data_IF_888354701528
#
_entry.id   IF_888354701528
#
_cell.length_a   1.000
_cell.length_b   1.000
_cell.length_c   1.000
_cell.angle_alpha   90.00
_cell.angle_beta   90.00
_cell.angle_gamma   90.00
#
_symmetry.space_group_name_H-M   'P 1'
#
loop_
_entity.id
_entity.type
_entity.pdbx_description
1 polymer ?
#
# COMPACT_ATOMS: atom_id res chain seq x y z
N UNK A 1 -5.03 13.81 -18.33
CA UNK A 1 -5.06 12.51 -18.70
C UNK A 1 -4.83 11.68 -16.75
N UNK A 2 -5.82 11.49 -16.07
CA UNK A 2 -5.68 10.67 -15.13
C UNK A 2 -4.87 9.49 -15.43
N UNK A 3 -3.68 9.03 -15.55
CA UNK A 3 -3.19 7.93 -14.73
C UNK A 3 -2.64 7.69 -13.70
N UNK A 4 -3.89 7.40 -12.84
CA UNK A 4 -3.59 6.87 -11.58
C UNK A 4 -3.15 5.23 -11.95
N UNK A 5 -2.38 4.77 -10.27
CA UNK A 5 -1.47 3.58 -10.89
C UNK A 5 -3.35 2.63 -9.65
N UNK A 6 -3.25 1.27 -10.51
CA UNK A 6 -3.26 0.55 -10.50
C UNK A 6 -4.72 0.09 -9.13
N UNK A 7 -5.74 0.53 -9.80
CA UNK A 7 -6.92 0.33 -9.36
C UNK A 7 -7.70 -0.34 -10.50
N UNK A 8 -8.97 -1.48 -9.85
CA UNK A 8 -9.17 -2.53 -10.89
C UNK A 8 -10.03 -1.83 -12.14
N UNK A 9 -10.30 -0.02 -11.92
CA UNK A 9 -10.71 0.70 -12.98
C UNK A 9 -10.44 0.96 -14.16
N UNK A 10 -9.05 1.39 -13.87
CA UNK A 10 -7.91 1.61 -14.89
C UNK A 10 -7.77 -0.14 -16.25
N UNK A 11 -8.34 -0.82 -15.12
CA UNK A 11 -8.17 -2.23 -15.70
C UNK A 11 -9.62 -2.54 -16.54
N UNK A 12 -10.47 -1.47 -16.57
CA UNK A 12 -11.78 -1.56 -17.19
C UNK A 12 -11.54 -0.80 -18.58
N UNK A 13 -10.95 0.19 -18.54
CA UNK A 13 -11.20 1.75 -19.60
C UNK A 13 -10.41 0.73 -20.66
N UNK A 14 -9.15 -0.25 -20.17
CA UNK A 14 -8.80 -0.98 -21.87
C UNK A 14 -9.75 -1.46 -22.12
N UNK A 15 -10.56 -1.16 -23.33
CA UNK A 15 -11.17 -2.57 -23.75
C UNK A 15 -10.39 -3.41 -24.64
N UNK A 16 -10.74 -4.73 -24.38
CA UNK A 16 -9.74 -5.97 -24.40
C UNK A 16 -9.63 -5.88 -26.01
N UNK A 17 -8.43 -5.35 -26.59
CA UNK A 17 -8.42 -5.61 -28.36
C UNK A 17 -7.71 -6.71 -28.93
N UNK A 18 -7.59 -7.95 -28.01
CA UNK A 18 -7.97 -9.10 -28.94
C UNK A 18 -8.42 -9.95 -27.95
N UNK A 19 -9.28 -11.26 -28.10
CA UNK A 19 -9.73 -11.92 -27.72
C UNK A 19 -8.81 -12.96 -27.96
N UNK A 20 -8.39 -13.58 -26.75
CA UNK A 20 -7.48 -14.75 -26.73
C UNK A 20 -7.90 -15.70 -26.85
N UNK A 21 -7.29 -17.05 -27.77
CA UNK A 21 -8.17 -18.14 -28.02
C UNK A 21 -7.69 -19.20 -26.82
N UNK A 22 -8.83 -19.43 -26.12
CA UNK A 22 -9.04 -20.10 -24.91
C UNK A 22 -9.58 -19.15 -23.76
N UNK A 23 -10.58 -18.81 -24.06
CA UNK A 23 -11.57 -18.35 -23.06
C UNK A 23 -11.26 -18.95 -21.48
N UNK A 24 -12.25 -20.47 -21.60
CA UNK A 24 -12.06 -21.69 -20.85
C UNK A 24 -11.23 -21.98 -19.89
N UNK A 25 -9.54 -21.72 -20.52
CA UNK A 25 -8.49 -22.16 -19.25
C UNK A 25 -8.62 -20.86 -18.41
N UNK A 26 -8.82 -19.81 -18.88
CA UNK A 26 -8.33 -18.15 -18.06
C UNK A 26 -9.42 -18.61 -16.73
N UNK A 27 -10.86 -18.69 -17.05
CA UNK A 27 -11.68 -18.53 -16.07
C UNK A 27 -11.63 -19.61 -14.45
N UNK A 28 -10.60 -21.00 -14.80
CA UNK A 28 -10.32 -21.77 -14.12
C UNK A 28 -8.85 -21.58 -13.36
N UNK A 29 -8.38 -20.96 -13.33
CA UNK A 29 -7.13 -20.65 -12.94
C UNK A 29 -5.83 -21.26 -13.48
N UNK A 30 -6.30 -21.88 -14.64
CA UNK A 30 -5.01 -22.59 -15.76
C UNK A 30 -3.73 -21.58 -16.21
N UNK A 31 -4.12 -20.21 -16.01
CA UNK A 31 -3.18 -19.39 -16.94
C UNK A 31 -1.95 -20.15 -17.09
N UNK A 32 -0.91 -20.45 -15.95
CA UNK A 32 0.10 -20.70 -15.42
C UNK A 32 0.68 -22.50 -16.50
N UNK A 33 -0.58 -23.07 -16.73
CA UNK A 33 -0.42 -24.41 -18.15
C UNK A 33 -0.29 -23.59 -19.00
N UNK A 34 -0.97 -23.12 -19.72
CA UNK A 34 -1.10 -22.04 -20.94
C UNK A 34 0.20 -21.64 -21.03
N UNK A 35 0.81 -20.56 -20.53
CA UNK A 35 2.40 -20.52 -20.42
C UNK A 35 3.57 -21.48 -20.58
N UNK A 36 3.05 -22.38 -19.99
CA UNK A 36 4.35 -23.68 -20.69
C UNK A 36 4.32 -24.39 -21.51
N UNK A 37 3.50 -24.29 -22.36
CA UNK A 37 2.87 -25.02 -23.17
C UNK A 37 3.19 -24.48 -24.15
N UNK A 38 2.51 -22.82 -24.40
CA UNK A 38 3.17 -22.10 -25.71
C UNK A 38 4.64 -21.52 -25.73
N UNK A 39 5.24 -21.71 -24.86
CA UNK A 39 6.67 -21.58 -24.11
C UNK A 39 7.71 -22.46 -24.98
N UNK A 40 7.01 -23.32 -24.66
CA UNK A 40 8.03 -24.76 -24.91
C UNK A 40 8.15 -25.03 -26.44
N UNK A 41 6.79 -24.70 -27.15
CA UNK A 41 6.71 -24.74 -28.88
C UNK A 41 7.68 -23.91 -29.62
N UNK A 42 7.66 -22.92 -29.25
CA UNK A 42 8.83 -21.74 -29.64
C UNK A 42 10.05 -22.29 -30.09
N UNK A 43 10.41 -22.86 -28.90
CA UNK A 43 11.96 -23.54 -28.37
C UNK A 43 12.30 -25.26 -29.52
N UNK A 44 11.28 -25.22 -29.97
CA UNK A 44 11.58 -26.39 -30.97
C UNK A 44 11.62 -26.41 -32.71
N UNK A 45 11.20 -25.27 -32.99
CA UNK A 45 11.23 -24.48 -34.10
C UNK A 45 12.56 -24.29 -35.13
N UNK A 46 13.75 -23.86 -34.19
CA UNK A 46 14.93 -23.73 -35.05
C UNK A 46 15.64 -24.98 -34.43
N UNK A 47 16.01 -25.82 -35.57
CA UNK A 47 16.55 -27.18 -36.26
C UNK A 47 16.43 -28.19 -36.63
N UNK A 48 15.88 -27.68 -38.29
CA UNK A 48 15.71 -28.82 -38.99
C UNK A 48 16.12 -28.58 -40.99
N UNK A 49 17.39 -28.15 -40.83
CA UNK A 49 17.37 -28.45 -42.27
C UNK A 49 18.69 -29.71 -42.48
N UNK A 50 18.32 -30.80 -43.35
CA UNK A 50 19.12 -31.57 -44.09
C UNK A 50 20.04 -32.51 -42.83
N UNK A 51 19.88 -33.90 -43.00
CA UNK A 51 20.81 -34.65 -42.96
C UNK A 51 19.98 -35.59 -43.10
N UNK A 52 19.53 -36.67 -44.04
CA UNK A 52 18.78 -37.92 -44.42
C UNK A 52 20.22 -38.92 -44.37
N UNK A 53 19.27 -40.39 -43.77
CA UNK A 53 20.17 -41.52 -44.22
C UNK A 53 20.60 -42.40 -42.76
N UNK A 54 19.01 -43.72 -43.32
CA UNK A 54 19.07 -45.04 -42.98
C UNK A 54 19.49 -45.66 -41.47
N UNK A 55 18.24 -46.17 -40.97
CA UNK A 55 18.36 -47.33 -41.18
C UNK A 55 19.04 -48.46 -39.79
N UNK A 56 18.44 -49.06 -38.81
CA UNK A 56 18.30 -50.45 -38.01
C UNK A 56 19.30 -50.43 -36.59
N UNK A 57 19.00 -51.34 -36.10
CA UNK A 57 19.35 -51.48 -34.63
C UNK A 57 20.26 -52.45 -34.12
N UNK A 58 20.75 -53.28 -33.00
CA UNK A 58 21.08 -53.79 -32.24
C UNK A 58 21.51 -53.28 -31.02
N UNK A 59 21.31 -53.79 -29.66
CA UNK A 59 20.85 -55.60 -29.46
C UNK A 59 21.83 -55.35 -27.97
N UNK A 60 21.31 -56.68 -27.00
CA UNK A 60 22.13 -57.09 -25.65
C UNK A 60 22.64 -55.90 -24.86
N UNK A 61 23.20 -56.63 -23.73
CA UNK A 61 22.49 -57.41 -22.67
C UNK A 61 23.25 -56.90 -21.36
N UNK A 62 22.18 -56.71 -19.93
CA UNK A 62 22.85 -57.44 -18.64
C UNK A 62 23.86 -56.90 -18.00
N UNK A 63 23.41 -56.58 -16.84
CA UNK A 63 24.45 -56.94 -15.54
C UNK A 63 26.02 -56.00 -14.85
N UNK A 64 25.97 -56.29 -13.45
CA UNK A 64 27.00 -55.24 -12.78
C UNK A 64 27.65 -55.81 -12.06
N UNK A 65 28.23 -55.32 -10.88
CA UNK A 65 29.39 -55.19 -10.42
C UNK A 65 30.69 -55.76 -9.76
N UNK A 66 31.67 -55.45 -8.88
CA UNK A 66 32.08 -55.71 -7.94
C UNK A 66 32.27 -55.16 -6.56
N UNK A 67 32.73 -55.33 -5.35
CA UNK A 67 32.96 -54.50 -4.05
C UNK A 67 34.36 -54.53 -3.76
N UNK A 68 34.74 -53.34 -2.92
CA UNK A 68 35.59 -53.41 -1.83
C UNK A 68 36.10 -52.08 -1.02
N UNK A 69 35.57 -52.14 0.07
CA UNK A 69 36.22 -52.47 1.70
C UNK A 69 37.22 -51.63 1.87
N UNK A 70 37.67 -51.19 3.61
CA UNK A 70 38.65 -51.03 4.49
C UNK A 70 39.03 -49.77 3.84
N UNK A 71 39.48 -48.72 5.25
CA UNK A 71 39.12 -48.84 6.46
C UNK A 71 40.36 -47.89 7.28
N UNK A 72 40.07 -47.31 7.95
CA UNK A 72 40.84 -46.51 9.32
C UNK A 72 41.49 -45.33 8.71
N UNK A 73 41.72 -44.22 9.81
CA UNK A 73 41.31 -44.02 11.05
C UNK A 73 42.66 -43.52 11.87
N UNK A 74 42.87 -41.84 11.96
CA UNK A 74 44.03 -41.56 12.51
C UNK A 74 43.46 -39.95 13.35
N UNK A 75 43.07 -39.24 14.48
CA UNK A 75 43.98 -37.90 14.92
C UNK A 75 44.72 -37.59 15.67
N UNK A 76 45.49 -36.51 15.26
CA UNK A 76 45.45 -35.93 16.70
C UNK A 76 45.13 -34.41 17.44
N UNK A 77 45.30 -34.26 18.67
CA UNK A 77 44.45 -32.93 19.28
C UNK A 77 45.51 -31.68 19.08
N UNK A 78 45.05 -30.20 19.50
CA UNK A 78 46.15 -29.37 19.86
C UNK A 78 45.53 -27.85 19.96
N UNK A 79 44.72 -27.50 21.21
CA UNK A 79 44.82 -26.23 21.92
C UNK A 79 45.33 -25.24 21.69
N UNK A 80 44.94 -23.58 22.32
CA UNK A 80 44.77 -23.27 23.30
C UNK A 80 43.57 -22.36 23.54
N UNK A 81 42.81 -22.25 24.43
CA UNK A 81 42.34 -20.87 24.91
C UNK A 81 43.12 -20.34 26.25
N UNK A 82 43.23 -18.71 26.43
CA UNK A 82 42.19 -18.43 27.30
C UNK A 82 41.46 -17.32 27.25
N UNK A 83 40.45 -17.20 28.58
CA UNK A 83 39.96 -16.66 29.68
C UNK A 83 39.72 -15.01 29.98
N UNK A 84 38.18 -14.49 30.76
CA UNK A 84 37.89 -13.49 31.06
C UNK A 84 37.79 -13.39 32.59
N UNK A 85 38.06 -11.75 32.93
CA UNK A 85 37.09 -12.05 33.55
C UNK A 85 36.56 -10.45 33.21
N UNK A 86 36.00 -9.44 33.82
CA UNK A 86 35.39 -9.44 35.32
C UNK A 86 33.82 -8.37 35.07
N UNK A 87 33.79 -7.98 36.14
CA UNK A 87 33.00 -6.43 36.49
C UNK A 87 33.05 -4.98 37.57
N UNK A 88 32.39 -4.12 36.83
CA UNK A 88 32.42 -2.96 37.82
C UNK A 88 32.35 -1.74 37.75
N UNK A 89 31.16 -0.68 37.59
CA UNK A 89 31.32 0.63 37.93
C UNK A 89 30.51 1.22 37.11
N UNK A 90 29.34 2.29 37.64
CA UNK A 90 29.60 3.45 37.53
C UNK A 90 28.86 4.21 36.28
N UNK A 91 28.27 5.48 36.16
CA UNK A 91 27.65 6.18 35.63
C UNK A 91 28.26 7.59 34.98
N UNK A 92 26.83 8.80 34.50
CA UNK A 92 25.61 9.08 35.18
C UNK A 92 24.72 9.58 34.27
N UNK A 93 23.35 9.72 34.88
CA UNK A 93 22.56 10.44 34.37
C UNK A 93 21.79 10.19 33.11
N UNK A 94 20.19 10.12 32.61
CA UNK A 94 19.24 10.28 33.50
C UNK A 94 18.58 11.56 33.21
N UNK A 95 18.03 12.04 32.77
CA UNK A 95 16.79 12.61 32.29
C UNK A 95 15.57 12.03 33.13
N UNK A 96 15.10 12.42 34.28
CA UNK A 96 13.74 11.59 34.27
C UNK A 96 12.65 12.42 35.19
N UNK A 97 11.56 12.71 34.72
CA UNK A 97 10.04 13.20 34.91
C UNK A 97 8.89 12.74 35.07
N UNK A 98 8.34 12.63 36.18
CA UNK A 98 7.80 11.65 36.59
C UNK A 98 6.30 11.06 36.43
N UNK A 99 6.45 9.11 36.42
CA UNK A 99 4.95 9.02 36.68
C UNK A 99 4.37 8.84 37.88
N UNK A 100 2.77 9.73 37.07
CA UNK A 100 1.61 9.88 38.37
C UNK A 100 0.66 8.61 38.79
N UNK A 101 0.72 8.42 40.13
CA UNK A 101 0.15 7.51 40.49
C UNK A 101 -1.40 7.34 40.88
N UNK A 102 -1.91 6.48 41.00
CA UNK A 102 -3.58 6.33 41.17
C UNK A 102 -3.83 6.53 42.45
N UNK A 103 -5.05 7.80 42.23
CA UNK A 103 -5.42 8.25 43.06
C UNK A 103 -6.95 7.23 43.08
N UNK A 104 -7.62 6.41 44.20
CA UNK A 104 -8.83 5.69 44.66
C UNK A 104 -9.86 7.11 44.96
N UNK A 105 -10.95 7.00 44.22
CA UNK A 105 -12.01 7.30 44.98
C UNK A 105 -12.95 6.35 44.69
N UNK A 106 -13.78 6.03 46.14
CA UNK A 106 -14.83 5.32 46.17
C UNK A 106 -15.93 5.97 46.45
N UNK A 107 -17.17 5.31 45.31
CA UNK A 107 -18.51 5.92 45.69
C UNK A 107 -19.10 4.77 46.09
N UNK A 108 -20.17 5.26 47.02
CA UNK A 108 -21.05 4.26 47.63
C UNK A 108 -22.23 3.94 46.93
N UNK A 109 -22.44 2.77 46.98
CA UNK A 109 -23.76 1.69 46.95
C UNK A 109 -24.44 2.55 46.90
N UNK A 110 -25.76 3.53 46.20
CA UNK A 110 -26.97 3.97 46.90
C UNK A 110 -28.25 2.96 45.70
N UNK A 111 -29.03 2.47 46.26
CA UNK A 111 -30.05 1.45 45.67
C UNK A 111 -31.40 2.51 46.21
N UNK A 112 -31.92 3.13 44.46
CA UNK A 112 -33.44 4.04 44.52
C UNK A 112 -33.95 3.30 43.61
N UNK A 113 -35.04 2.96 43.62
CA UNK A 113 -36.17 2.55 42.14
C UNK A 113 -36.53 4.03 41.62
N UNK A 114 -37.14 3.63 40.67
CA UNK A 114 -38.32 3.96 39.55
C UNK A 114 -38.06 5.39 38.96
N UNK A 115 -37.97 5.93 37.70
CA UNK A 115 -38.94 5.68 36.93
C UNK A 115 -38.66 5.46 35.36
N UNK A 116 -39.78 4.91 34.68
CA UNK A 116 -39.71 4.82 33.17
C UNK A 116 -39.67 6.63 32.75
N UNK A 117 -38.52 6.70 31.58
CA UNK A 117 -39.01 7.48 30.38
C UNK A 117 -38.54 7.60 29.34
N UNK A 118 -38.97 6.01 28.72
CA UNK A 118 -38.40 5.42 27.46
C UNK A 118 -39.53 6.80 26.36
N UNK A 119 -39.40 7.78 25.96
CA UNK A 119 -39.89 8.34 24.86
C UNK A 119 -40.60 7.95 23.38
N UNK A 120 -41.38 6.76 23.60
CA UNK A 120 -42.08 6.16 22.11
C UNK A 120 -42.17 7.78 20.84
N UNK A 121 -41.27 7.80 20.06
CA UNK A 121 -41.84 8.11 18.82
C UNK A 121 -42.33 6.89 18.09
N UNK A 122 -43.83 7.29 17.67
CA UNK A 122 -44.96 6.89 17.59
C UNK A 122 -46.22 7.55 17.16
N UNK A 123 -46.75 7.29 15.86
CA UNK A 123 -47.62 7.82 15.24
C UNK A 123 -47.34 9.23 14.39
N UNK A 124 -47.47 9.57 13.17
CA UNK A 124 -47.79 8.74 12.27
C UNK A 124 -47.95 9.73 10.71
N UNK A 125 -47.55 9.25 9.72
CA UNK A 125 -47.85 9.21 8.32
C UNK A 125 -46.99 7.95 7.80
N UNK A 126 -47.86 7.72 6.74
CA UNK A 126 -47.39 6.41 5.81
C UNK A 126 -47.25 6.49 4.29
N UNK A 127 -46.55 6.36 3.61
CA UNK A 127 -46.94 6.00 2.11
C UNK A 127 -45.95 7.03 1.45
N UNK A 128 -44.73 7.22 1.43
CA UNK A 128 -44.05 7.60 0.30
C UNK A 128 -42.25 7.70 -0.04
N UNK A 129 -41.94 6.77 -0.46
CA UNK A 129 -40.91 6.62 -1.11
C UNK A 129 -39.36 5.63 -0.62
N UNK A 130 -39.39 4.94 -1.27
CA UNK A 130 -37.80 3.48 -1.27
C UNK A 130 -36.85 4.75 -1.42
N UNK A 131 -35.84 5.05 -0.63
CA UNK A 131 -34.73 5.10 -0.07
C UNK A 131 -34.37 6.57 -0.61
N UNK A 132 -35.16 7.75 -0.08
CA UNK A 132 -34.70 9.22 -0.72
C UNK A 132 -32.57 8.97 0.56
N UNK A 133 -31.90 9.51 -0.43
CA UNK A 133 -30.39 9.85 -0.28
C UNK A 133 -30.46 10.96 0.79
N UNK A 134 -30.14 10.67 2.35
CA UNK A 134 -30.16 11.26 3.74
C UNK A 134 -29.26 12.46 3.00
N UNK A 135 -28.29 12.67 2.15
CA UNK A 135 -27.95 14.03 1.62
C UNK A 135 -28.42 14.57 0.42
N UNK A 136 -29.83 14.18 -0.21
CA UNK A 136 -29.88 15.22 -1.41
C UNK A 136 -30.02 16.43 -1.00
N UNK A 137 -30.60 17.03 -0.10
CA UNK A 137 -30.97 18.51 -0.29
C UNK A 137 -29.75 19.43 0.70
N UNK A 138 -28.88 19.41 0.68
CA UNK A 138 -27.58 19.88 1.39
C UNK A 138 -27.30 21.35 0.82
N UNK A 139 -27.60 22.03 1.55
CA UNK A 139 -27.00 23.05 1.59
C UNK A 139 -25.08 23.82 1.99
N UNK A 140 -23.88 24.00 0.56
CA UNK A 140 -22.90 24.48 1.15
C UNK A 140 -22.72 25.54 2.34
N UNK A 141 -23.64 26.50 2.31
CA UNK A 141 -23.64 27.43 3.57
C UNK A 141 -23.95 26.95 4.78
N UNK A 142 -25.31 26.44 4.85
CA UNK A 142 -25.49 25.40 5.71
C UNK A 142 -24.34 24.38 6.75
N UNK A 143 -23.73 23.52 5.81
CA UNK A 143 -22.54 22.23 6.01
C UNK A 143 -21.11 23.28 6.53
N UNK A 144 -21.25 24.38 5.75
CA UNK A 144 -19.89 25.09 6.59
C UNK A 144 -20.34 25.90 7.25
N UNK A 145 -21.31 26.17 8.27
CA UNK A 145 -21.09 26.81 8.98
C UNK A 145 -21.79 25.75 10.23
N UNK A 146 -22.17 24.29 10.43
CA UNK A 146 -22.20 23.16 10.92
C UNK A 146 -20.37 22.74 11.13
N UNK A 147 -20.06 22.96 10.44
CA UNK A 147 -18.34 22.78 10.85
C UNK A 147 -17.72 23.41 11.89
N UNK A 148 -18.42 24.01 12.26
CA UNK A 148 -17.73 25.56 13.33
C UNK A 148 -17.92 24.49 14.74
N UNK A 149 -18.95 23.59 14.82
CA UNK A 149 -18.75 22.45 15.98
C UNK A 149 -17.63 21.91 15.81
N UNK A 150 -16.52 21.80 15.04
CA UNK A 150 -14.97 21.17 15.08
C UNK A 150 -14.24 21.80 16.07
N UNK A 151 -14.89 23.19 16.23
CA UNK A 151 -13.87 23.71 17.48
C UNK A 151 -14.28 23.70 18.47
N UNK A 152 -16.02 23.20 19.24
CA UNK A 152 -16.12 22.60 20.40
C UNK A 152 -15.48 21.66 21.16
N UNK A 153 -14.97 22.02 22.49
CA UNK A 153 -14.49 21.30 23.62
C UNK A 153 -15.86 20.76 24.52
N UNK A 154 -16.00 19.39 24.94
CA UNK A 154 -15.56 18.49 24.43
C UNK A 154 -15.59 17.83 23.35
N UNK A 155 -14.89 17.58 22.20
CA UNK A 155 -15.44 16.97 20.64
C UNK A 155 -16.17 16.02 20.91
N UNK A 156 -17.35 16.28 19.79
CA UNK A 156 -18.34 15.26 19.82
C UNK A 156 -18.37 14.31 18.72
N UNK A 157 -17.35 12.99 18.26
CA UNK A 157 -17.45 11.96 17.20
C UNK A 157 -18.48 11.74 16.16
N UNK A 158 -19.61 11.12 16.96
CA UNK A 158 -20.66 11.59 15.91
C UNK A 158 -21.31 12.23 15.36
N UNK A 159 -21.14 13.74 15.94
CA UNK A 159 -21.10 15.07 15.16
C UNK A 159 -20.77 14.96 14.05
N UNK A 160 -19.00 15.28 14.78
CA UNK A 160 -17.99 15.38 13.48
C UNK A 160 -18.09 14.94 12.30
N UNK A 161 -18.44 13.47 12.70
CA UNK A 161 -18.01 12.66 11.55
C UNK A 161 -19.52 12.92 10.63
N UNK A 162 -20.93 13.08 11.19
CA UNK A 162 -22.05 13.56 10.37
C UNK A 162 -21.19 14.67 9.13
N UNK A 163 -20.95 15.48 9.69
CA UNK A 163 -20.56 17.13 9.13
C UNK A 163 -19.47 16.58 8.37
N UNK A 164 -18.47 15.76 8.49
CA UNK A 164 -17.50 15.55 7.95
C UNK A 164 -17.82 14.63 6.40
N UNK A 165 -18.82 14.11 6.63
CA UNK A 165 -19.30 12.87 6.02
C UNK A 165 -20.44 14.19 4.77
N UNK A 166 -20.62 15.00 5.35
CA UNK A 166 -21.57 16.23 4.65
C UNK A 166 -21.00 16.80 3.54
N UNK A 167 -19.76 17.23 3.74
CA UNK A 167 -18.49 18.33 3.24
C UNK A 167 -17.99 17.32 2.17
N UNK A 168 -17.81 15.79 2.35
CA UNK A 168 -17.16 14.94 1.69
C UNK A 168 -18.18 14.47 0.24
N UNK A 169 -19.42 14.48 0.90
CA UNK A 169 -20.62 14.53 -0.18
C UNK A 169 -20.56 15.63 -1.16
N UNK A 170 -20.65 16.78 -0.60
CA UNK A 170 -20.88 18.00 -1.53
C UNK A 170 -19.54 17.84 -2.21
N UNK A 171 -18.52 18.00 -2.00
CA UNK A 171 -17.35 17.90 -2.92
C UNK A 171 -17.48 16.85 -3.92
N UNK A 172 -17.90 15.38 -3.21
CA UNK A 172 -18.01 14.42 -4.61
C UNK A 172 -19.36 14.17 -5.35
N UNK A 173 -20.33 15.42 -5.25
CA UNK A 173 -21.02 16.10 -6.25
C UNK A 173 -20.78 17.07 -7.13
N UNK A 174 -18.94 17.39 -6.56
CA UNK A 174 -18.61 18.65 -7.72
C UNK A 174 -18.88 19.90 -7.51
N UNK A 175 -19.38 20.20 -5.94
CA UNK A 175 -20.12 21.58 -5.21
C UNK A 175 -18.57 22.30 -5.56
N UNK A 176 -18.58 23.39 -5.75
CA UNK A 176 -17.86 24.08 -5.77
C UNK A 176 -17.59 25.16 -4.44
N UNK A 177 -15.91 24.98 -3.71
CA UNK A 177 -15.91 25.23 -2.24
C UNK A 177 -15.15 26.66 -2.77
N UNK A 178 -15.06 27.68 -2.40
CA UNK A 178 -14.14 28.76 -2.82
C UNK A 178 -12.82 28.75 -2.00
N UNK A 179 -11.36 29.48 -1.85
CA UNK A 179 -10.60 28.88 -1.20
C UNK A 179 -10.25 29.25 0.30
N UNK A 180 -11.50 30.38 0.45
CA UNK A 180 -11.43 30.57 2.08
C UNK A 180 -12.42 29.96 2.64
N UNK A 181 -13.38 29.35 2.17
CA UNK A 181 -14.51 28.72 2.77
C UNK A 181 -13.35 27.55 3.16
N UNK A 182 -12.77 26.65 1.93
CA UNK A 182 -12.12 25.43 2.11
C UNK A 182 -11.18 25.63 2.98
N UNK A 183 -10.42 26.59 3.11
CA UNK A 183 -9.16 26.71 4.03
C UNK A 183 -9.89 26.87 5.53
N UNK A 184 -10.89 27.55 6.15
CA UNK A 184 -11.22 27.56 7.55
C UNK A 184 -12.43 26.40 7.63
N UNK A 185 -12.25 25.47 7.03
CA UNK A 185 -13.51 24.51 6.91
C UNK A 185 -12.27 23.32 6.85
N UNK A 186 -11.24 23.38 6.54
CA UNK A 186 -9.98 22.44 6.64
C UNK A 186 -9.28 23.21 8.34
N UNK A 187 -9.09 23.88 8.68
CA UNK A 187 -8.38 24.48 9.55
C UNK A 187 -9.12 24.05 10.67
N UNK A 188 -10.69 24.21 10.83
CA UNK A 188 -11.59 23.72 11.58
C UNK A 188 -11.37 21.88 12.08
N UNK A 189 -11.45 21.30 10.70
CA UNK A 189 -11.17 19.99 10.69
C UNK A 189 -10.11 19.67 11.69
N UNK A 190 -8.63 20.42 11.21
CA UNK A 190 -7.23 19.74 12.13
C UNK A 190 -7.60 20.05 13.41
N UNK A 191 -8.57 20.37 14.45
CA UNK A 191 -8.61 20.01 15.82
C UNK A 191 -9.66 18.76 16.06
N UNK A 192 -10.20 18.16 15.61
CA UNK A 192 -10.30 17.20 15.12
C UNK A 192 -9.11 15.82 15.38
N UNK A 193 -8.15 16.19 15.30
CA UNK A 193 -6.69 15.44 15.38
C UNK A 193 -6.76 15.49 17.48
N UNK A 194 -7.42 16.07 17.88
CA UNK A 194 -7.27 15.69 19.39
C UNK A 194 -8.11 14.31 20.11
N UNK A 195 -9.48 14.33 19.43
CA UNK A 195 -9.81 12.91 19.45
C UNK A 195 -9.23 11.70 19.74
N UNK A 196 -9.32 10.68 20.32
CA UNK A 196 -8.81 9.46 19.61
C UNK A 196 -10.34 8.21 19.16
N UNK A 197 -10.88 8.83 18.56
CA UNK A 197 -11.71 8.00 17.77
C UNK A 197 -11.24 7.65 16.24
N UNK A 198 -11.15 6.11 16.20
CA UNK A 198 -10.25 5.96 15.00
C UNK A 198 -11.37 6.14 13.58
N UNK A 199 -12.18 6.15 13.92
CA UNK A 199 -13.46 6.48 12.35
C UNK A 199 -13.40 8.01 12.08
N UNK A 200 -13.59 8.59 13.12
CA UNK A 200 -12.76 10.68 12.88
C UNK A 200 -11.55 10.78 12.57
N UNK A 201 -10.94 9.83 12.81
CA UNK A 201 -8.79 9.95 12.97
C UNK A 201 -9.19 9.65 11.14
N UNK A 202 -9.62 8.07 10.39
CA UNK A 202 -9.88 7.99 9.24
C UNK A 202 -10.55 9.05 8.71
N UNK A 203 -11.85 9.60 8.57
CA UNK A 203 -12.57 10.59 8.03
C UNK A 203 -11.82 11.82 8.00
N UNK A 204 -10.73 12.71 8.98
CA UNK A 204 -9.73 13.23 8.84
C UNK A 204 -8.97 13.15 7.40
N UNK A 205 -8.08 11.97 7.64
CA UNK A 205 -7.56 11.60 6.34
C UNK A 205 -8.07 11.50 4.97
N UNK A 206 -9.35 11.60 4.79
CA UNK A 206 -10.19 11.11 3.99
C UNK A 206 -10.60 13.12 3.81
N UNK A 207 -11.15 13.55 4.15
CA UNK A 207 -11.20 15.36 4.08
C UNK A 207 -9.49 15.57 3.82
N UNK A 208 -8.30 15.82 4.20
CA UNK A 208 -7.45 15.87 3.79
C UNK A 208 -6.97 16.04 2.28
N UNK A 209 -7.17 14.47 1.75
CA UNK A 209 -6.93 14.38 0.48
C UNK A 209 -7.71 15.06 -0.36
N UNK A 210 -8.63 15.49 -0.61
CA UNK A 210 -10.04 16.10 -1.38
C UNK A 210 -9.55 17.66 -1.05
N UNK A 211 -9.48 17.69 0.11
CA UNK A 211 -9.08 19.38 0.60
C UNK A 211 -7.93 19.98 -0.14
N UNK A 212 -6.85 18.59 -0.26
CA UNK A 212 -5.10 19.48 -0.24
C UNK A 212 -5.18 20.52 -1.80
N UNK A 213 -5.99 20.73 -2.65
CA UNK A 213 -5.94 21.36 -3.41
C UNK A 213 -6.95 22.68 -3.59
N UNK A 214 -7.89 22.32 -2.85
CA UNK A 214 -8.34 23.77 -2.80
C UNK A 214 -8.54 25.23 -1.10
N UNK A 215 -7.84 24.33 -0.42
CA UNK A 215 -7.58 25.13 0.85
C UNK A 215 -5.58 25.56 0.47
N UNK A 216 -5.63 26.52 0.86
CA UNK A 216 -4.23 26.57 1.35
C UNK A 216 -3.39 26.61 2.53
N UNK A 217 -2.32 26.58 3.35
CA UNK A 217 -1.94 26.01 4.19
C UNK A 217 -1.55 25.00 4.87
N UNK A 218 -2.51 23.80 3.90
CA UNK A 218 -2.56 22.28 4.22
C UNK A 218 -1.15 21.42 5.13
N UNK A 219 0.07 22.47 5.05
CA UNK A 219 1.00 21.86 5.39
C UNK A 219 1.13 21.48 7.22
N UNK A 220 -0.15 22.74 7.82
CA UNK A 220 -0.01 22.21 8.82
C UNK A 220 -0.37 21.25 9.49
N UNK A 221 -0.86 19.51 9.27
CA UNK A 221 -1.42 18.63 9.14
C UNK A 221 -0.07 17.90 9.17
N UNK A 222 1.24 18.69 8.39
CA UNK A 222 2.17 17.41 8.20
C UNK A 222 3.05 16.37 9.70
N UNK A 223 2.98 17.44 10.66
CA UNK A 223 3.41 16.71 12.20
C UNK A 223 2.22 15.80 12.81
N UNK A 224 1.11 15.64 12.53
CA UNK A 224 0.00 14.92 13.05
C UNK A 224 0.31 13.89 12.03
N UNK A 225 0.52 13.73 10.90
CA UNK A 225 0.35 12.48 9.78
C UNK A 225 1.87 12.28 9.75
N UNK A 226 2.90 12.80 10.40
CA UNK A 226 3.99 12.21 10.12
C UNK A 226 4.52 11.03 11.95
N UNK A 227 3.50 11.68 13.21
CA UNK A 227 3.57 11.21 14.22
C UNK A 227 2.22 10.32 13.62
N UNK A 228 1.45 9.72 12.93
CA UNK A 228 0.45 8.77 12.86
C UNK A 228 1.22 7.77 11.66
N UNK A 229 1.96 8.36 11.01
CA UNK A 229 2.96 7.41 10.19
C UNK A 229 3.76 6.40 10.86
N UNK A 230 4.35 6.97 11.55
CA UNK A 230 5.41 6.52 12.67
C UNK A 230 4.60 5.84 14.10
N UNK A 231 3.99 6.33 13.86
CA UNK A 231 2.85 5.45 15.28
C UNK A 231 2.93 3.74 15.54
N UNK A 232 2.47 3.96 16.38
CA UNK A 232 2.44 2.02 17.01
C UNK A 232 0.85 1.22 16.05
N UNK A 233 0.63 2.04 16.41
CA UNK A 233 -1.50 1.97 15.89
C UNK A 233 -0.89 1.61 14.03
N UNK A 234 -0.94 0.47 13.73
CA UNK A 234 -0.87 -0.20 12.02
C UNK A 234 -2.16 0.91 11.33
N UNK A 235 -2.95 0.46 11.89
CA UNK A 235 -4.38 0.87 11.43
C UNK A 235 -4.39 2.43 10.80
N UNK A 236 -3.65 3.38 11.23
CA UNK A 236 -3.24 4.67 10.90
C UNK A 236 -2.29 4.88 9.91
N UNK A 237 -1.23 4.24 9.88
CA UNK A 237 -0.31 4.54 9.00
C UNK A 237 -0.26 4.68 7.89
N UNK A 238 -0.66 3.44 7.03
CA UNK A 238 -1.07 3.69 5.71
C UNK A 238 -1.50 4.19 4.86
N UNK A 239 -3.07 5.04 5.50
CA UNK A 239 -3.81 5.79 5.40
C UNK A 239 -3.17 7.38 6.04
N UNK A 240 -2.35 7.44 6.77
CA UNK A 240 -1.71 9.41 7.30
C UNK A 240 -0.25 9.12 6.08
N UNK A 241 0.01 7.97 5.73
CA UNK A 241 1.18 8.19 4.07
C UNK A 241 0.74 8.93 3.13
N UNK A 242 -0.82 8.27 2.58
CA UNK A 242 -1.30 8.72 1.46
C UNK A 242 -1.81 10.07 1.79
N UNK A 243 -2.36 10.63 2.85
CA UNK A 243 -2.51 11.85 2.99
C UNK A 243 -1.55 12.98 3.26
N UNK A 244 -0.29 12.50 3.69
CA UNK A 244 0.69 13.46 3.49
C UNK A 244 1.36 13.29 2.52
N UNK A 245 1.22 12.09 2.08
CA UNK A 245 2.02 12.65 0.41
C UNK A 245 0.81 13.16 -0.97
N UNK A 246 -0.04 13.31 -0.08
CA UNK A 246 -1.30 14.31 -1.30
C UNK A 246 -0.51 15.62 -0.89
N UNK A 247 -0.71 16.60 0.36
CA UNK A 247 -0.14 17.68 0.63
C UNK A 247 1.23 18.09 0.65
N UNK A 248 1.86 16.94 0.29
CA UNK A 248 3.24 17.28 0.28
C UNK A 248 4.16 17.66 -1.35
N UNK A 249 4.96 19.07 -1.00
CA UNK A 249 5.14 19.44 -2.32
C UNK A 249 6.78 19.31 -2.80
N UNK A 250 7.63 19.68 -3.89
CA UNK A 250 8.95 19.70 -4.03
C UNK A 250 9.75 20.10 -2.96
N UNK A 251 9.43 21.30 -2.17
CA UNK A 251 10.48 21.74 -1.32
C UNK A 251 10.17 20.53 0.27
N UNK A 252 8.85 20.27 0.52
CA UNK A 252 9.30 19.08 1.77
C UNK A 252 9.61 17.70 1.51
N UNK A 253 9.56 17.74 0.24
CA UNK A 253 9.64 15.76 -0.06
C UNK A 253 11.32 15.61 0.61
N UNK A 254 11.80 15.80 0.44
CA UNK A 254 13.30 15.87 1.17
C UNK A 254 12.96 15.46 2.49
N UNK A 255 12.23 16.05 3.57
CA UNK A 255 11.98 15.75 4.69
C UNK A 255 11.33 14.50 5.63
N UNK A 256 10.53 14.26 4.15
CA UNK A 256 9.77 13.43 4.58
C UNK A 256 10.62 11.63 3.84
N UNK A 257 11.76 11.83 3.01
CA UNK A 257 12.34 10.65 2.46
C UNK A 257 12.60 9.65 3.18
N UNK A 258 13.36 9.58 4.78
CA UNK A 258 13.65 9.12 5.97
C UNK A 258 12.46 8.17 5.96
N UNK A 259 11.33 8.24 6.22
CA UNK A 259 10.22 7.99 6.87
C UNK A 259 9.30 7.43 5.59
N UNK A 260 9.62 7.53 4.29
CA UNK A 260 9.07 6.90 2.96
C UNK A 260 9.76 5.85 2.70
N UNK A 261 10.99 5.90 3.19
CA UNK A 261 11.77 4.76 2.78
C UNK A 261 11.73 3.56 3.51
N UNK A 262 11.53 3.97 5.02
CA UNK A 262 11.15 3.15 6.35
C UNK A 262 10.00 2.32 5.64
N UNK A 263 8.81 2.95 5.20
CA UNK A 263 7.24 2.33 5.00
C UNK A 263 7.39 1.72 3.66
N UNK A 264 8.02 1.75 3.26
CA UNK A 264 8.10 1.11 1.69
C UNK A 264 8.82 -0.75 2.11
N UNK A 265 9.91 -0.42 3.14
CA UNK A 265 10.63 -2.10 3.62
C UNK A 265 9.30 -1.97 4.79
N UNK A 266 8.65 -1.43 5.05
CA UNK A 266 7.63 -2.29 6.24
C UNK A 266 6.97 -3.80 6.38
N UNK A 267 7.05 -4.34 7.15
CA UNK A 267 6.21 -5.48 7.36
C UNK A 267 5.33 -5.53 7.11
N UNK A 268 4.52 -4.90 7.47
CA UNK A 268 2.95 -4.85 7.56
C UNK A 268 2.57 -4.02 5.67
N UNK A 269 1.78 -4.84 5.61
CA UNK A 269 1.62 -4.96 3.94
C UNK A 269 0.75 -3.70 3.52
N UNK A 270 0.19 -3.43 4.42
CA UNK A 270 -0.71 -2.12 4.12
C UNK A 270 -0.40 -0.51 4.38
N UNK A 271 0.81 -0.79 5.10
CA UNK A 271 1.89 0.44 5.03
C UNK A 271 2.81 0.10 4.35
N UNK A 272 3.65 -0.49 3.47
CA UNK A 272 4.82 -1.03 2.17
C UNK A 272 3.65 -0.42 1.05
N UNK A 273 2.32 -1.37 0.91
CA UNK A 273 1.41 -0.81 -0.40
C UNK A 273 0.97 0.75 -0.36
N UNK A 274 0.65 1.31 0.84
CA UNK A 274 0.52 2.84 0.96
C UNK A 274 1.79 3.83 0.30
N UNK A 275 2.87 3.30 0.61
CA UNK A 275 4.12 3.98 0.53
C UNK A 275 4.87 3.92 -0.89
N UNK A 276 4.83 2.30 -1.07
CA UNK A 276 4.78 2.30 -3.19
C UNK A 276 3.76 3.20 -3.78
N UNK A 277 2.94 2.92 -3.96
CA UNK A 277 1.76 3.92 -4.30
C UNK A 277 1.87 5.03 -4.40
N UNK A 278 2.32 5.87 -3.31
CA UNK A 278 2.36 7.29 -3.20
C UNK A 278 3.51 7.54 -3.77
N UNK A 279 4.65 6.97 -3.69
CA UNK A 279 6.06 7.63 -3.98
C UNK A 279 5.93 7.16 -5.73
N UNK A 280 4.78 6.40 -6.17
CA UNK A 280 4.65 6.54 -8.01
C UNK A 280 4.03 7.90 -7.69
N UNK A 281 3.14 8.37 -7.21
CA UNK A 281 2.75 9.66 -6.85
C UNK A 281 3.65 10.85 -6.90
N UNK A 282 4.46 10.52 -6.27
CA UNK A 282 5.84 11.72 -5.90
C UNK A 282 6.41 11.78 -7.11
N UNK A 283 6.51 10.51 -7.98
CA UNK A 283 7.53 10.80 -9.02
C UNK A 283 6.83 11.98 -10.05
N UNK A 284 6.09 11.97 -9.96
CA UNK A 284 5.38 13.99 -10.63
C UNK A 284 5.98 14.68 -10.28
N UNK A 285 6.26 15.25 -9.18
CA UNK A 285 6.68 15.89 -8.24
C UNK A 285 8.04 16.64 -8.75
N UNK A 286 8.94 15.11 -7.91
CA UNK A 286 10.03 15.06 -8.32
C UNK A 286 10.75 13.82 -8.34
N UNK A 287 10.91 13.34 -9.79
CA UNK A 287 11.85 12.24 -9.98
C UNK A 287 13.16 11.99 -9.20
N UNK A 288 14.07 12.81 -9.30
CA UNK A 288 15.53 12.31 -8.62
C UNK A 288 15.45 12.07 -7.38
N UNK A 289 14.59 12.31 -6.40
CA UNK A 289 14.34 12.08 -4.60
C UNK A 289 14.08 11.10 -5.14
N UNK A 290 12.32 10.34 -5.63
CA UNK A 290 12.39 8.95 -5.74
C UNK A 290 13.23 7.76 -6.25
N UNK A 291 13.42 8.41 -7.23
CA UNK A 291 15.07 7.26 -7.52
C UNK A 291 16.09 7.13 -7.07
N UNK A 292 16.26 7.54 -5.44
CA UNK A 292 16.93 7.43 -4.54
C UNK A 292 16.27 6.05 -3.62
N UNK A 293 15.13 5.91 -3.57
CA UNK A 293 14.42 5.13 -3.52
C UNK A 293 14.09 3.36 -4.05
N UNK A 294 15.28 3.18 -5.23
CA UNK A 294 15.23 2.07 -5.53
C UNK A 294 15.38 0.92 -5.40
N UNK A 295 16.14 0.78 -3.84
CA UNK A 295 16.57 -0.24 -3.18
C UNK A 295 15.71 -0.60 -2.45
N UNK A 296 14.77 0.15 -1.84
CA UNK A 296 14.14 0.05 -0.93
C UNK A 296 12.72 -0.99 -1.91
N UNK A 297 12.50 0.29 -2.84
CA UNK A 297 11.30 -0.62 -3.71
C UNK A 297 11.92 -2.15 -4.41
N UNK A 298 13.30 -2.37 -4.83
CA UNK A 298 13.82 -3.41 -5.23
C UNK A 298 13.80 -4.84 -3.96
N UNK A 299 13.60 -4.46 -2.84
CA UNK A 299 13.60 -5.33 -1.79
C UNK A 299 12.02 -5.13 -1.73
N UNK A 300 10.95 -4.25 -1.58
CA UNK A 300 9.39 -4.82 -1.41
C UNK A 300 8.73 -5.47 -3.09
N UNK A 301 9.75 -5.64 -4.16
CA UNK A 301 9.45 -6.41 -5.04
C UNK A 301 9.62 -8.14 -4.80
N UNK A 302 10.37 -7.93 -3.37
CA UNK A 302 10.47 -9.21 -2.84
C UNK A 302 9.66 -10.05 -2.45
N UNK A 303 8.92 -9.17 -1.69
CA UNK A 303 7.36 -9.43 -0.92
C UNK A 303 7.00 -10.52 -0.83
N UNK A 304 6.29 -11.63 0.11
CA UNK A 304 5.44 -12.31 -0.18
C UNK A 304 4.00 -12.05 -0.17
N UNK A 305 3.79 -10.64 -0.35
CA UNK A 305 2.28 -9.75 -0.67
C UNK A 305 2.40 -9.73 -1.55
N UNK A 306 0.77 -10.30 -2.39
CA UNK A 306 0.73 -10.09 -3.22
C UNK A 306 0.30 -8.70 -4.08
N UNK A 307 -0.06 -7.94 -3.39
CA UNK A 307 -0.04 -6.59 -3.59
C UNK A 307 1.15 -5.32 -3.70
N UNK A 308 1.99 -5.79 -2.05
CA UNK A 308 3.37 -5.08 -2.33
C UNK A 308 4.11 -5.02 -3.07
N UNK A 309 4.40 -6.46 -3.81
CA UNK A 309 5.04 -7.33 -5.01
C UNK A 309 4.31 -6.49 -6.39
N UNK A 310 3.44 -5.92 -6.54
CA UNK A 310 2.60 -5.93 -7.84
C UNK A 310 2.90 -4.06 -7.73
N UNK A 311 2.86 -3.56 -6.62
CA UNK A 311 3.00 -1.94 -6.62
C UNK A 311 4.16 -1.85 -6.30
N UNK A 312 5.31 -2.52 -6.17
CA UNK A 312 6.83 -2.47 -5.73
C UNK A 312 6.93 -2.62 -7.50
N UNK A 313 6.77 -3.48 -7.81
CA UNK A 313 6.95 -3.98 -9.55
C UNK A 313 6.59 -2.73 -10.57
N UNK A 314 5.43 -2.32 -9.97
CA UNK A 314 5.00 -0.99 -10.70
C UNK A 314 5.95 0.09 -10.32
N UNK A 315 6.52 0.40 -9.17
CA UNK A 315 7.39 1.80 -8.90
C UNK A 315 8.70 1.43 -9.41
N UNK A 316 9.55 0.45 -9.25
CA UNK A 316 10.59 -0.25 -10.32
C UNK A 316 10.27 0.12 -11.67
N UNK A 317 9.17 -0.49 -12.16
CA UNK A 317 9.03 -0.20 -13.95
C UNK A 317 9.42 1.64 -14.14
N UNK A 318 8.50 2.83 -13.06
CA UNK A 318 8.24 4.12 -13.53
C UNK A 318 9.46 4.46 -13.30
N UNK A 319 10.72 3.69 -12.07
CA UNK A 319 12.16 4.33 -12.27
C UNK A 319 13.06 4.01 -12.99
N UNK A 320 12.47 2.82 -14.18
CA UNK A 320 13.58 2.24 -15.30
C UNK A 320 13.19 2.49 -16.65
N UNK A 321 11.92 2.71 -16.73
CA UNK A 321 11.41 3.00 -18.37
C UNK A 321 11.85 3.76 -19.24
N UNK A 322 12.91 4.62 -18.58
CA UNK A 322 13.90 5.29 -19.57
C UNK A 322 14.97 4.65 -20.13
N UNK A 323 15.54 4.07 -19.68
CA UNK A 323 16.60 2.76 -19.80
C UNK A 323 16.23 1.22 -20.26
N UNK A 324 15.46 1.14 -21.23
CA UNK A 324 15.84 -0.15 -22.31
C UNK A 324 16.32 -1.15 -21.82
N UNK A 325 17.96 -0.74 -21.23
CA UNK A 325 18.26 -2.37 -20.67
C UNK A 325 18.10 -2.58 -19.10
N UNK A 326 17.73 -1.69 -18.26
CA UNK A 326 17.46 -1.65 -16.89
C UNK A 326 16.28 -2.21 -16.91
N UNK A 327 14.95 -2.26 -17.75
CA UNK A 327 13.59 -3.00 -18.08
C UNK A 327 14.51 -4.42 -18.33
N UNK A 328 14.93 -4.35 -19.40
CA UNK A 328 14.82 -5.86 -19.95
C UNK A 328 15.75 -6.66 -18.82
N UNK A 329 16.90 -5.99 -17.79
CA UNK A 329 17.56 -6.93 -17.06
C UNK A 329 16.33 -7.20 -15.73
N UNK A 330 15.13 -6.23 -15.46
CA UNK A 330 14.18 -6.59 -14.51
C UNK A 330 13.47 -7.37 -14.79
N UNK A 331 13.10 -7.41 -16.20
CA UNK A 331 11.95 -8.52 -16.74
C UNK A 331 12.71 -9.81 -16.62
N UNK A 332 13.79 -9.75 -17.39
CA UNK A 332 14.60 -11.00 -17.31
C UNK A 332 14.99 -11.74 -15.72
N UNK A 333 15.54 -11.13 -14.60
CA UNK A 333 15.10 -11.55 -13.36
C UNK A 333 14.14 -12.15 -12.99
N UNK A 334 12.98 -11.37 -13.27
CA UNK A 334 11.14 -11.49 -12.62
C UNK A 334 10.69 -12.99 -13.68
N UNK A 335 11.16 -12.81 -14.19
CA UNK A 335 10.56 -14.39 -15.35
C UNK A 335 11.36 -15.79 -14.81
N UNK A 336 12.71 -15.60 -14.65
CA UNK A 336 13.38 -16.39 -14.01
C UNK A 336 13.43 -16.48 -12.51
N UNK A 337 12.96 -15.74 -11.89
CA UNK A 337 12.57 -16.01 -10.37
C UNK A 337 11.21 -16.79 -9.83
N UNK A 338 10.70 -15.95 -11.40
CA UNK A 338 9.07 -16.01 -10.72
C UNK A 338 8.82 -15.02 -9.84
N UNK A 339 6.88 -15.06 -10.07
CA UNK A 339 6.40 -14.28 -9.22
C UNK A 339 5.22 -14.77 -8.25
N UNK A 340 5.08 -14.16 -6.94
CA UNK A 340 4.10 -14.82 -6.65
C UNK A 340 2.07 -14.27 -6.96
N UNK A 341 2.46 -12.97 -7.27
CA UNK A 341 1.31 -11.92 -7.70
C UNK A 341 0.84 -12.03 -8.74
N UNK A 342 -0.18 -12.36 -9.45
CA UNK A 342 -1.02 -12.19 -10.76
C UNK A 342 -0.86 -11.36 -11.02
N UNK A 343 -1.47 -9.73 -10.81
CA UNK A 343 -1.20 -8.61 -10.80
C UNK A 343 -0.25 -7.97 -11.28
N UNK A 344 1.26 -8.64 -11.18
CA UNK A 344 2.42 -8.35 -10.94
C UNK A 344 2.89 -9.14 -12.39
N UNK A 345 2.34 -10.57 -13.01
CA UNK A 345 2.81 -11.19 -13.92
C UNK A 345 1.52 -10.43 -14.77
N UNK A 346 0.47 -9.74 -15.61
CA UNK A 346 -0.43 -9.46 -15.95
C UNK A 346 0.57 -7.49 -16.09
N UNK A 347 0.97 -7.08 -15.18
CA UNK A 347 2.08 -6.14 -15.69
C UNK A 347 3.57 -6.48 -16.28
N UNK A 348 3.56 -7.36 -16.13
CA UNK A 348 5.43 -8.17 -16.62
C UNK A 348 5.19 -8.06 -18.26
N UNK A 349 3.69 -8.76 -18.56
CA UNK A 349 3.62 -8.72 -19.79
C UNK A 349 3.10 -7.78 -20.78
N UNK A 350 2.49 -6.72 -19.92
CA UNK A 350 2.26 -5.37 -20.56
C UNK A 350 3.74 -4.47 -20.69
N UNK A 351 4.57 -4.51 -19.58
CA UNK A 351 5.80 -4.39 -20.10
C UNK A 351 6.65 -5.00 -20.88
N UNK A 352 6.59 -6.06 -21.19
CA UNK A 352 7.07 -7.13 -21.86
C UNK A 352 6.85 -6.66 -23.86
N UNK A 353 5.50 -6.53 -23.70
CA UNK A 353 5.08 -6.21 -25.48
C UNK A 353 5.07 -4.76 -25.78
N UNK A 354 5.14 -3.91 -24.54
CA UNK A 354 5.66 -2.66 -24.63
C UNK A 354 7.29 -2.46 -25.18
N UNK A 355 8.11 -2.78 -24.66
CA UNK A 355 9.38 -3.50 -25.34
C UNK A 355 9.82 -4.23 -26.65
N UNK A 356 9.21 -5.10 -26.90
CA UNK A 356 8.42 -5.77 -28.23
C UNK A 356 8.49 -4.20 -29.51
N UNK A 357 7.51 -3.52 -29.24
CA UNK A 357 6.87 -2.41 -30.19
C UNK A 357 8.16 -1.83 -30.16
N UNK A 358 8.37 -0.49 -29.34
CA UNK A 358 9.96 -0.43 -29.25
C UNK A 358 11.07 -1.27 -29.54
N UNK A 359 11.30 -2.20 -30.78
CA UNK A 359 11.66 -2.80 -31.47
C UNK A 359 11.85 -3.13 -32.37
N UNK A 360 10.51 -3.19 -32.67
CA UNK A 360 10.09 -2.62 -34.33
C UNK A 360 9.81 -1.89 -34.69
N UNK A 361 9.47 -0.39 -34.06
CA UNK A 361 9.58 0.89 -34.31
C UNK A 361 10.78 1.48 -34.45
N UNK A 362 11.99 1.16 -33.71
CA UNK A 362 13.28 1.28 -33.85
C UNK A 362 14.49 0.42 -34.30
#
# INVERSE_FOLDING_TARGET
MLWEPLTLSSLLEEKPTRIVPGESSFRNGKAQQWIIKNATVIKRGLRRRELGGRDKPLGQRLAPPPHGQGGRGYLPRGRRRPQRPGRAGLGPDLFRLPAAAPGTVAVSLGAGKSSKMIKKFDKKDEESGSGSNPFQHLEKSAVLQEARIFNETPINPRRCLHILTKILYLLNQGEHFGTMEATEAFFAMTRLFQSNDQTLRRMCYLTIKEMATISEDVIIVTSSLTKDMTGKEDIYRGPAIRALCRITDGTMLQAIERYMKQAIVDKVSSVSSSALVSSLHMMKISYDVVKRWINEAQEAASSDNIMVQYHALGVLYHLRKNDRLAVSKMLNKFTKSGLKSQFAYCMLIRIASRLLKEAEDG
#
